data_IF_226937402339
#
_entry.id   IF_226937402339
#
_cell.length_a   1.000
_cell.length_b   1.000
_cell.length_c   1.000
_cell.angle_alpha   90.00
_cell.angle_beta   90.00
_cell.angle_gamma   90.00
#
_symmetry.space_group_name_H-M   'P 1'
#
loop_
_entity.id
_entity.type
_entity.pdbx_description
1 polymer ?
#
# COMPACT_ATOMS: atom_id res chain seq x y z
N UNK A 1 32.60 -8.35 -9.75
CA UNK A 1 32.01 -8.14 -8.70
C UNK A 1 32.02 -9.60 -7.97
N UNK A 2 32.08 -10.04 -6.80
CA UNK A 2 32.68 -11.47 -6.22
C UNK A 2 30.80 -11.54 -6.05
N UNK A 3 30.43 -13.48 -6.27
CA UNK A 3 29.06 -13.85 -6.50
C UNK A 3 28.41 -13.33 -4.90
N UNK A 4 29.28 -13.89 -3.93
CA UNK A 4 29.02 -13.42 -2.74
C UNK A 4 28.67 -12.17 -1.94
N UNK A 5 29.05 -11.38 -2.75
CA UNK A 5 28.55 -9.92 -2.70
C UNK A 5 27.05 -9.40 -3.48
N UNK A 6 26.90 -10.40 -4.96
CA UNK A 6 25.52 -10.26 -5.44
C UNK A 6 24.15 -11.12 -4.50
N UNK A 7 24.83 -11.98 -3.74
CA UNK A 7 23.58 -13.05 -2.97
C UNK A 7 23.30 -12.32 -1.82
N UNK A 8 24.71 -11.20 -1.32
CA UNK A 8 24.25 -10.64 -0.14
C UNK A 8 23.15 -9.46 -0.63
N UNK A 9 23.39 -8.87 -1.76
CA UNK A 9 22.07 -7.65 -2.22
C UNK A 9 21.06 -8.39 -2.58
N UNK A 10 20.87 -9.57 -2.65
CA UNK A 10 19.38 -10.20 -2.71
C UNK A 10 18.75 -10.18 -1.73
N UNK A 11 19.50 -10.59 -0.34
CA UNK A 11 18.66 -11.23 1.04
C UNK A 11 18.40 -9.37 1.35
N UNK A 12 19.58 -8.02 0.83
CA UNK A 12 18.86 -7.00 1.66
C UNK A 12 17.79 -6.39 1.03
N UNK A 13 17.83 -6.42 -0.71
CA UNK A 13 16.69 -5.45 -1.51
C UNK A 13 15.25 -6.73 -1.86
N UNK A 14 15.75 -8.19 -0.86
CA UNK A 14 14.38 -8.65 -0.34
C UNK A 14 13.50 -8.18 1.07
N UNK A 15 14.51 -8.06 2.23
CA UNK A 15 14.22 -7.62 3.04
C UNK A 15 14.19 -6.21 2.67
N UNK A 16 14.42 -5.14 2.40
CA UNK A 16 13.75 -3.87 2.05
C UNK A 16 11.95 -4.04 1.62
N UNK A 17 12.20 -4.71 0.25
CA UNK A 17 10.80 -4.77 -0.14
C UNK A 17 9.73 -5.34 0.75
N UNK A 18 10.17 -5.84 1.88
CA UNK A 18 8.90 -6.70 2.70
C UNK A 18 9.15 -5.38 3.48
N UNK A 19 9.67 -5.02 4.40
CA UNK A 19 9.52 -3.76 4.90
C UNK A 19 8.39 -2.59 4.46
N UNK A 20 8.96 -2.38 3.49
CA UNK A 20 8.26 -1.47 2.69
C UNK A 20 6.29 -1.98 2.62
N UNK A 21 6.45 -3.59 1.93
CA UNK A 21 5.02 -4.40 1.85
C UNK A 21 4.38 -4.17 2.70
N UNK A 22 4.43 -4.23 4.26
CA UNK A 22 4.35 -4.27 5.79
C UNK A 22 3.46 -2.72 6.11
N UNK A 23 4.72 -1.97 5.71
CA UNK A 23 3.92 -0.31 6.32
C UNK A 23 2.41 -0.30 5.14
N UNK A 24 2.07 -0.91 4.32
CA UNK A 24 1.02 -0.58 3.36
C UNK A 24 -0.26 -0.63 4.40
N UNK A 25 0.12 -2.13 5.52
CA UNK A 25 -1.31 -2.63 5.92
C UNK A 25 -1.98 -1.86 7.36
N UNK A 26 -1.41 -0.89 7.78
CA UNK A 26 -1.85 0.13 8.35
C UNK A 26 -2.82 1.21 7.99
N UNK A 27 -2.20 1.74 6.57
CA UNK A 27 -2.88 2.63 5.64
C UNK A 27 -4.20 2.09 4.97
N UNK A 28 -4.15 0.71 4.34
CA UNK A 28 -5.56 -0.09 4.15
C UNK A 28 -6.65 -0.56 5.34
N UNK A 29 -5.98 -0.84 6.53
CA UNK A 29 -7.38 -0.35 7.58
C UNK A 29 -7.69 0.36 8.16
N UNK A 30 -6.52 2.19 7.73
CA UNK A 30 -7.36 3.07 7.81
C UNK A 30 -8.16 3.58 6.77
N UNK A 31 -7.92 3.21 5.62
CA UNK A 31 -8.85 3.70 4.58
C UNK A 31 -9.99 3.00 4.91
N UNK A 32 -10.20 1.55 5.18
CA UNK A 32 -11.44 0.99 5.30
C UNK A 32 -12.48 1.16 6.59
N UNK A 33 -11.81 1.56 7.58
CA UNK A 33 -12.40 2.54 8.82
C UNK A 33 -13.01 3.67 8.47
N UNK A 34 -11.93 4.32 7.49
CA UNK A 34 -12.72 5.68 6.99
C UNK A 34 -14.02 5.64 6.13
N UNK A 35 -14.17 4.45 5.41
CA UNK A 35 -15.18 4.40 4.53
C UNK A 35 -16.50 3.84 5.17
N UNK A 36 -15.97 2.71 6.03
CA UNK A 36 -17.30 2.26 6.89
C UNK A 36 -17.70 3.51 7.54
N UNK A 37 -16.85 4.57 8.13
CA UNK A 37 -17.46 5.64 9.06
C UNK A 37 -18.51 6.16 8.15
N UNK A 38 -18.14 6.92 6.68
CA UNK A 38 -18.83 7.41 6.10
C UNK A 38 -20.31 6.75 5.19
N UNK A 39 -19.93 5.50 5.09
CA UNK A 39 -21.31 4.48 4.76
C UNK A 39 -22.18 4.49 5.76
N UNK A 40 -22.00 4.80 7.43
CA UNK A 40 -22.87 4.78 8.45
C UNK A 40 -23.31 5.91 8.47
N UNK A 41 -22.44 7.36 8.52
CA UNK A 41 -23.32 8.14 8.23
C UNK A 41 -24.01 8.38 7.20
N UNK A 42 -23.62 8.14 6.12
CA UNK A 42 -24.74 8.18 4.99
C UNK A 42 -25.70 6.97 5.12
N UNK A 43 -26.23 5.71 5.33
CA UNK A 43 -27.32 5.15 5.76
C UNK A 43 -28.05 5.47 6.93
N UNK A 44 -28.05 6.56 7.55
CA UNK A 44 -28.68 7.41 8.55
C UNK A 44 -29.65 8.11 7.84
N UNK A 45 -29.16 8.50 6.72
CA UNK A 45 -30.36 9.61 5.73
C UNK A 45 -31.35 8.78 5.82
N UNK A 46 -31.28 7.08 4.75
CA UNK A 46 -32.03 6.56 4.19
C UNK A 46 -33.39 6.12 5.06
N UNK A 47 -32.66 6.23 6.60
CA UNK A 47 -34.54 5.72 7.72
C UNK A 47 -34.80 6.72 8.25
N UNK A 48 -34.06 8.27 8.05
CA UNK A 48 -34.97 9.26 8.50
C UNK A 48 -35.77 10.10 7.53
N UNK A 49 -36.00 9.02 6.36
CA UNK A 49 -37.18 9.97 5.57
C UNK A 49 -38.59 9.70 5.69
N UNK A 50 -38.88 8.78 6.87
CA UNK A 50 -40.16 8.76 7.26
C UNK A 50 -40.86 9.58 8.97
N UNK A 51 -39.85 10.51 9.44
CA UNK A 51 -39.98 11.31 10.54
C UNK A 51 -39.94 12.36 10.27
N UNK A 52 -40.04 13.01 8.65
CA UNK A 52 -39.60 14.31 8.42
C UNK A 52 -41.16 15.59 9.04
N UNK A 53 -42.26 15.24 9.69
CA UNK A 53 -43.69 15.81 9.73
C UNK A 53 -43.31 16.74 11.37
N UNK A 54 -42.15 16.52 12.25
CA UNK A 54 -42.26 17.04 13.65
C UNK A 54 -41.29 18.02 13.98
N UNK A 55 -39.97 18.24 13.53
CA UNK A 55 -39.15 19.18 14.23
C UNK A 55 -38.44 19.98 13.32
N UNK A 56 -38.76 20.97 12.63
CA UNK A 56 -37.70 22.19 12.44
C UNK A 56 -36.72 22.78 12.33
N UNK A 57 -36.71 22.77 14.27
CA UNK A 57 -35.39 23.57 13.97
C UNK A 57 -34.13 22.26 14.84
N UNK A 58 -34.17 21.33 15.74
CA UNK A 58 -33.48 20.44 15.68
C UNK A 58 -32.52 19.79 14.37
N UNK A 59 -33.74 19.71 13.47
CA UNK A 59 -32.70 18.80 12.66
C UNK A 59 -31.82 19.52 11.55
N UNK A 60 -31.93 21.16 11.88
CA UNK A 60 -30.92 22.28 10.94
C UNK A 60 -29.24 22.03 12.23
N UNK A 61 -29.69 22.00 13.07
CA UNK A 61 -28.02 21.64 14.06
C UNK A 61 -27.42 20.33 13.63
N UNK A 62 -28.22 19.14 13.32
CA UNK A 62 -27.93 18.26 13.24
C UNK A 62 -27.56 18.08 11.85
N UNK A 63 -27.99 18.47 10.72
CA UNK A 63 -27.33 18.52 9.85
C UNK A 63 -26.44 19.48 9.33
N UNK A 64 -26.52 20.20 9.97
CA UNK A 64 -25.26 21.08 10.09
C UNK A 64 -23.81 20.36 10.46
N UNK A 65 -24.25 19.46 11.35
CA UNK A 65 -23.09 18.65 12.58
C UNK A 65 -22.77 17.69 11.37
N UNK A 66 -23.81 17.07 10.54
CA UNK A 66 -23.64 15.69 9.83
C UNK A 66 -22.41 15.84 8.38
N UNK A 67 -22.83 17.46 7.88
CA UNK A 67 -22.17 17.55 6.81
C UNK A 67 -20.68 18.23 7.16
N UNK A 68 -20.85 18.80 8.38
CA UNK A 68 -18.99 19.18 8.85
C UNK A 68 -18.64 17.63 8.98
N UNK A 69 -19.21 16.31 9.79
CA UNK A 69 -18.33 15.36 9.78
C UNK A 69 -18.05 14.76 8.83
N UNK A 70 -19.34 14.49 8.07
CA UNK A 70 -18.49 14.45 6.04
C UNK A 70 -17.53 14.69 5.90
N UNK A 71 -17.34 16.30 5.42
CA UNK A 71 -16.46 17.03 5.11
C UNK A 71 -15.08 16.38 5.93
N UNK A 72 -14.70 16.68 7.17
CA UNK A 72 -13.54 16.18 7.73
C UNK A 72 -13.16 14.78 7.62
N UNK A 73 -14.22 13.53 7.08
CA UNK A 73 -13.67 12.33 6.87
C UNK A 73 -13.27 12.00 5.52
N UNK A 74 -13.87 13.22 5.03
CA UNK A 74 -13.54 13.25 3.41
C UNK A 74 -12.08 13.68 2.95
N UNK A 75 -11.24 14.14 3.39
CA UNK A 75 -10.56 15.01 4.00
C UNK A 75 -9.58 14.10 4.35
N UNK A 76 -10.25 13.34 5.74
CA UNK A 76 -9.31 12.24 5.75
C UNK A 76 -9.00 11.22 4.86
N UNK A 77 -10.14 10.76 4.35
CA UNK A 77 -9.44 10.11 3.47
C UNK A 77 -8.92 10.39 2.38
N UNK A 78 -9.01 11.50 1.74
CA UNK A 78 -8.22 11.77 0.96
C UNK A 78 -6.80 12.27 1.19
N UNK A 79 -6.72 12.45 2.18
CA UNK A 79 -4.70 12.00 3.10
C UNK A 79 -4.76 10.70 3.12
N UNK A 80 -5.59 9.94 3.59
CA UNK A 80 -5.14 8.52 3.47
C UNK A 80 -4.65 7.55 2.20
N UNK A 81 -5.48 8.10 1.30
CA UNK A 81 -5.29 7.70 -0.37
C UNK A 81 -4.16 8.72 -0.58
N UNK A 82 -3.56 9.93 -0.76
CA UNK A 82 -2.19 10.64 -1.09
C UNK A 82 -1.33 9.54 -0.61
N UNK A 83 -1.01 9.35 0.88
CA UNK A 83 -0.40 8.43 1.42
C UNK A 83 0.16 7.31 1.22
N UNK A 84 -1.18 6.41 0.91
CA UNK A 84 -1.54 5.33 0.16
C UNK A 84 -0.76 5.00 -0.96
N UNK A 85 -0.97 6.20 -1.72
CA UNK A 85 -0.03 5.94 -3.27
C UNK A 85 1.17 6.54 -3.31
N UNK A 86 1.89 7.18 -2.28
CA UNK A 86 3.24 7.00 -2.08
C UNK A 86 4.19 6.20 -1.89
N UNK A 87 3.17 5.40 -0.56
CA UNK A 87 3.10 4.05 -0.10
C UNK A 87 3.80 3.10 -1.54
N UNK A 88 2.66 2.59 -1.96
CA UNK A 88 2.60 1.88 -3.32
C UNK A 88 3.75 2.14 -4.72
N UNK A 89 3.92 3.50 -4.83
CA UNK A 89 5.02 4.09 -5.41
C UNK A 89 6.63 3.15 -4.56
N UNK A 90 6.93 3.44 -3.25
CA UNK A 90 7.98 2.93 -2.77
C UNK A 90 8.26 1.48 -3.00
N UNK A 91 7.17 0.75 -2.46
CA UNK A 91 6.70 -0.62 -2.95
C UNK A 91 7.25 -0.88 -3.76
N UNK A 92 6.76 -0.52 -5.18
CA UNK A 92 6.94 -0.85 -6.56
C UNK A 92 8.26 -0.34 -7.08
N UNK A 93 8.67 0.61 -6.29
CA UNK A 93 10.76 0.85 -6.87
C UNK A 93 11.34 -0.51 -5.92
N UNK A 94 10.82 -0.59 -4.41
CA UNK A 94 11.81 -1.85 -4.10
C UNK A 94 11.75 -2.98 -3.98
N UNK A 95 10.50 -3.35 -5.10
CA UNK A 95 9.75 -4.82 -5.96
C UNK A 95 10.82 -4.37 -7.33
N UNK A 96 10.88 -3.89 -7.80
CA UNK A 96 11.56 -2.99 -9.23
C UNK A 96 13.33 -3.53 -9.15
N UNK A 97 13.58 -3.05 -8.20
CA UNK A 97 15.41 -3.24 -7.09
C UNK A 97 15.44 -4.87 -7.13
N UNK A 98 14.67 -5.29 -6.26
CA UNK A 98 14.91 -6.97 -6.14
C UNK A 98 14.68 -7.75 -7.07
N UNK A 99 13.95 -7.41 -7.96
CA UNK A 99 13.67 -8.29 -9.20
C UNK A 99 15.20 -7.99 -10.37
N UNK A 100 15.52 -6.83 -10.26
CA UNK A 100 17.04 -6.65 -11.23
C UNK A 100 18.29 -7.38 -10.45
N UNK A 101 18.12 -7.41 -9.07
CA UNK A 101 19.21 -7.80 -8.24
C UNK A 101 19.10 -9.31 -8.21
N UNK A 102 17.89 -9.90 -7.87
CA UNK A 102 17.45 -11.15 -8.32
C UNK A 102 18.17 -11.91 -9.89
N UNK A 103 17.55 -10.83 -10.95
CA UNK A 103 18.43 -11.87 -12.46
C UNK A 103 19.58 -11.26 -12.40
N UNK A 104 20.01 -10.22 -12.05
CA UNK A 104 21.83 -10.66 -11.90
C UNK A 104 22.51 -11.52 -11.01
N UNK A 105 22.02 -12.02 -10.19
CA UNK A 105 21.91 -13.40 -9.30
C UNK A 105 22.22 -14.55 -10.25
N UNK A 106 20.88 -14.46 -11.02
CA UNK A 106 21.31 -15.14 -11.65
C UNK A 106 21.91 -15.72 -13.12
N UNK A 107 22.07 -14.63 -13.60
CA UNK A 107 23.05 -14.42 -14.52
C UNK A 107 24.68 -14.89 -14.06
N UNK A 108 24.47 -14.24 -13.09
CA UNK A 108 26.48 -14.12 -12.89
C UNK A 108 26.39 -16.21 -11.93
N UNK A 109 25.38 -16.33 -11.97
CA UNK A 109 25.52 -18.05 -11.77
C UNK A 109 25.63 -19.01 -13.25
N UNK A 110 24.95 -18.64 -13.82
CA UNK A 110 25.01 -19.39 -15.22
C UNK A 110 26.43 -19.12 -16.01
N UNK A 111 26.72 -17.52 -15.75
CA UNK A 111 28.01 -17.56 -16.32
C UNK A 111 29.83 -18.53 -15.88
N UNK A 112 29.09 -18.59 -14.34
CA UNK A 112 29.80 -19.39 -13.43
C UNK A 112 29.99 -21.05 -13.53
N UNK A 113 29.08 -21.45 -14.10
CA UNK A 113 28.52 -23.15 -14.25
C UNK A 113 29.57 -22.96 -15.74
N UNK A 114 28.93 -22.43 -16.79
CA UNK A 114 29.66 -22.23 -18.44
C UNK A 114 31.12 -22.04 -18.03
N UNK A 115 31.83 -21.16 -17.39
CA UNK A 115 33.22 -20.82 -17.15
C UNK A 115 33.54 -22.51 -16.39
N UNK A 116 33.05 -23.22 -15.72
CA UNK A 116 33.46 -24.16 -15.13
C UNK A 116 33.38 -25.44 -16.05
N UNK A 117 32.91 -25.32 -17.24
CA UNK A 117 32.26 -26.31 -17.42
C UNK A 117 33.23 -26.45 -18.82
N UNK A 118 33.82 -25.12 -19.44
CA UNK A 118 34.47 -25.09 -20.50
C UNK A 118 36.40 -25.43 -19.99
N UNK A 119 36.13 -25.07 -18.23
CA UNK A 119 37.88 -25.80 -17.71
C UNK A 119 37.82 -27.04 -17.39
N UNK A 120 36.71 -27.97 -17.26
CA UNK A 120 36.86 -28.94 -17.22
C UNK A 120 37.41 -30.17 -18.52
N UNK A 121 36.75 -29.49 -19.78
CA UNK A 121 36.85 -30.14 -21.20
C UNK A 121 38.19 -29.74 -21.72
N UNK A 122 39.00 -28.95 -20.64
CA UNK A 122 40.40 -28.59 -21.94
C UNK A 122 41.88 -29.43 -20.90
N UNK A 123 41.17 -30.59 -20.12
CA UNK A 123 42.34 -31.12 -19.36
C UNK A 123 42.34 -32.50 -19.56
#
# INVERSE_FOLDING_TARGET
>A
MTTRKIAQLVDVTEAVYMAEYQKIQPILTREATLRSRLAQLQGQRNSAGNQQMRAVGADLVWQAWRERSMQELDMELAQVVARKLELLERVRKAFGRKEAVRQLAQKGAADQTKRRATRDQGS
#
